data_IF_874432593826
#
_entry.id   IF_874432593826
#
_cell.length_a   1.000
_cell.length_b   1.000
_cell.length_c   1.000
_cell.angle_alpha   90.00
_cell.angle_beta   90.00
_cell.angle_gamma   90.00
#
_symmetry.space_group_name_H-M   'P 1'
#
loop_
_entity.id
_entity.type
_entity.pdbx_description
1 polymer ?
#
# COMPACT_ATOMS: atom_id res chain seq x y z
N UNK A 1 -10.92 33.01 2.54
CA UNK A 1 -10.88 31.55 2.33
C UNK A 1 -10.85 31.15 0.86
N UNK A 2 -10.39 30.49 -0.07
CA UNK A 2 -10.19 30.38 -1.01
C UNK A 2 -11.72 29.37 -1.38
N UNK A 3 -12.82 30.08 -2.19
CA UNK A 3 -13.98 29.24 -2.66
C UNK A 3 -13.22 28.01 -3.37
N UNK A 4 -13.77 27.04 -2.81
CA UNK A 4 -13.44 25.55 -3.66
C UNK A 4 -14.65 25.53 -5.08
N UNK A 5 -13.77 25.51 -6.33
CA UNK A 5 -14.54 25.19 -7.14
C UNK A 5 -14.56 23.66 -7.49
N UNK A 6 -16.34 23.28 -6.99
CA UNK A 6 -16.29 22.03 -7.96
C UNK A 6 -16.68 21.70 -9.24
N UNK A 7 -15.99 22.07 -10.08
CA UNK A 7 -16.38 21.72 -11.44
C UNK A 7 -16.62 20.34 -11.80
N UNK A 8 -17.57 20.71 -12.65
CA UNK A 8 -18.18 18.90 -12.78
C UNK A 8 -17.34 18.89 -14.08
N UNK A 9 -16.64 17.42 -14.30
CA UNK A 9 -15.59 16.93 -15.24
C UNK A 9 -16.71 15.84 -16.27
N UNK A 10 -17.41 15.30 -15.57
CA UNK A 10 -18.05 14.72 -16.12
C UNK A 10 -19.46 14.18 -16.18
N UNK A 11 -20.69 13.73 -16.75
CA UNK A 11 -21.73 12.94 -16.25
C UNK A 11 -22.35 11.95 -16.79
N UNK A 12 -22.42 11.08 -15.90
CA UNK A 12 -22.54 9.02 -16.56
C UNK A 12 -23.89 9.78 -17.65
N UNK A 13 -24.37 8.80 -18.24
CA UNK A 13 -25.06 8.98 -19.37
C UNK A 13 -26.54 7.92 -18.38
N UNK A 14 -27.94 8.63 -18.39
CA UNK A 14 -28.92 8.35 -18.02
C UNK A 14 -28.63 8.33 -15.97
N UNK A 15 -28.00 9.19 -15.65
CA UNK A 15 -27.91 9.01 -14.53
C UNK A 15 -29.01 10.32 -14.01
N UNK A 16 -29.02 10.84 -12.57
CA UNK A 16 -29.63 11.69 -12.30
C UNK A 16 -29.29 12.87 -12.51
N UNK A 17 -28.52 13.55 -12.60
CA UNK A 17 -27.44 14.42 -13.23
C UNK A 17 -27.96 15.01 -14.95
N UNK A 18 -27.44 13.66 -15.01
CA UNK A 18 -27.75 14.24 -16.71
C UNK A 18 -29.42 14.41 -17.35
N UNK A 19 -30.30 14.00 -16.63
CA UNK A 19 -31.98 14.18 -16.46
C UNK A 19 -32.58 15.45 -16.08
N UNK A 20 -31.31 16.22 -15.08
CA UNK A 20 -31.55 17.36 -14.41
C UNK A 20 -30.60 18.55 -15.61
N UNK A 21 -30.17 17.70 -16.60
CA UNK A 21 -29.59 18.81 -17.67
C UNK A 21 -28.11 19.14 -16.87
N UNK A 22 -27.50 18.40 -15.52
CA UNK A 22 -26.10 18.93 -15.07
C UNK A 22 -25.06 18.44 -17.03
N UNK A 23 -24.28 19.23 -16.95
CA UNK A 23 -23.02 19.48 -18.03
C UNK A 23 -21.57 19.60 -17.50
N UNK A 24 -20.65 18.87 -18.28
CA UNK A 24 -19.34 19.36 -17.66
C UNK A 24 -19.27 20.63 -18.03
N UNK A 25 -18.97 21.45 -17.61
CA UNK A 25 -18.42 22.72 -16.88
C UNK A 25 -19.28 23.63 -15.96
N UNK A 26 -20.46 22.70 -14.96
CA UNK A 26 -20.98 23.05 -14.01
C UNK A 26 -20.13 23.20 -12.98
N UNK A 27 -21.04 24.48 -11.92
CA UNK A 27 -19.78 24.13 -10.87
C UNK A 27 -20.76 23.86 -9.55
N UNK A 28 -20.41 22.64 -8.80
CA UNK A 28 -21.79 22.48 -8.02
C UNK A 28 -21.26 23.17 -6.53
N UNK A 29 -22.55 24.15 -6.37
CA UNK A 29 -21.97 25.13 -4.78
C UNK A 29 -21.99 24.49 -3.59
N UNK A 30 -23.22 23.82 -3.41
CA UNK A 30 -24.02 23.27 -2.35
C UNK A 30 -24.97 22.19 -2.45
N UNK A 31 -24.98 21.13 -1.36
CA UNK A 31 -25.80 19.98 -1.30
C UNK A 31 -26.44 20.67 -0.11
N UNK A 32 -27.93 20.61 0.04
CA UNK A 32 -28.84 21.15 0.99
C UNK A 32 -28.79 22.15 1.71
N UNK A 33 -27.77 23.44 1.08
CA UNK A 33 -27.39 24.22 1.73
C UNK A 33 -26.14 24.84 2.50
N UNK A 34 -25.48 23.43 2.26
CA UNK A 34 -23.97 23.20 3.02
C UNK A 34 -22.99 23.38 1.69
N UNK A 35 -22.19 23.97 2.22
CA UNK A 35 -20.72 24.20 1.20
C UNK A 35 -20.39 22.52 1.36
N UNK A 36 -19.45 22.74 0.50
CA UNK A 36 -18.84 21.06 -0.02
C UNK A 36 -16.94 21.89 0.40
N UNK A 37 -16.05 20.71 0.88
CA UNK A 37 -15.05 21.56 0.90
C UNK A 37 -14.07 20.11 0.00
N UNK A 38 -14.87 19.20 -0.21
CA UNK A 38 -13.80 17.99 -0.62
C UNK A 38 -15.16 17.07 -0.84
N UNK A 39 -14.57 16.14 -1.45
CA UNK A 39 -15.16 14.54 -1.77
C UNK A 39 -15.97 14.35 -0.95
N UNK A 40 -15.46 14.34 0.58
CA UNK A 40 -16.48 13.42 2.15
C UNK A 40 -17.40 14.20 2.47
N UNK A 41 -17.38 15.34 2.20
CA UNK A 41 -18.49 16.35 2.44
C UNK A 41 -19.46 16.12 1.16
N UNK A 42 -19.13 15.68 -0.16
CA UNK A 42 -19.96 15.50 -1.18
C UNK A 42 -21.13 14.23 -1.09
N UNK A 43 -20.05 13.19 -0.50
CA UNK A 43 -20.73 11.70 -0.51
C UNK A 43 -21.48 11.78 0.80
N UNK A 44 -20.75 12.58 1.76
CA UNK A 44 -21.89 12.77 3.20
C UNK A 44 -23.26 13.09 2.61
N UNK A 45 -23.19 14.17 2.18
CA UNK A 45 -24.46 15.18 1.79
C UNK A 45 -25.42 14.15 0.72
N UNK A 46 -24.86 13.45 -0.19
CA UNK A 46 -25.56 13.14 -1.33
C UNK A 46 -26.30 11.73 -0.89
N UNK A 47 -26.35 11.09 0.54
CA UNK A 47 -26.74 10.31 0.75
C UNK A 47 -28.42 10.33 1.28
N UNK A 48 -28.07 11.58 1.32
CA UNK A 48 -29.33 12.02 1.78
C UNK A 48 -30.38 11.61 0.71
N UNK A 49 -32.12 11.05 1.08
CA UNK A 49 -33.01 10.52 -0.17
C UNK A 49 -33.67 12.20 -0.82
N UNK A 50 -33.55 13.16 0.11
CA UNK A 50 -34.19 14.11 -0.40
C UNK A 50 -32.91 15.26 -1.08
N UNK A 51 -32.71 15.81 -1.71
CA UNK A 51 -31.53 16.75 -2.03
C UNK A 51 -32.40 17.89 -2.50
N UNK A 52 -31.31 19.44 -2.35
CA UNK A 52 -31.25 20.52 -2.74
C UNK A 52 -29.78 20.47 -3.04
N UNK A 53 -30.03 20.88 -4.61
CA UNK A 53 -28.28 20.82 -5.00
C UNK A 53 -28.71 22.67 -5.56
N UNK A 54 -27.31 22.94 -5.39
CA UNK A 54 -27.36 24.25 -6.03
C UNK A 54 -25.84 24.19 -6.74
N UNK A 55 -26.27 24.56 -8.16
CA UNK A 55 -25.39 24.38 -9.39
C UNK A 55 -25.17 25.67 -10.06
N UNK A 56 -24.26 26.02 -10.39
CA UNK A 56 -23.96 27.38 -11.05
C UNK A 56 -23.52 27.15 -12.54
N UNK A 57 -24.25 27.39 -13.50
CA UNK A 57 -23.63 26.87 -15.06
C UNK A 57 -22.49 27.61 -15.61
N UNK A 58 -21.68 27.60 -16.79
CA UNK A 58 -20.85 28.40 -16.96
C UNK A 58 -20.96 29.82 -17.17
N UNK A 59 -22.25 30.42 -17.63
CA UNK A 59 -22.60 31.60 -17.94
C UNK A 59 -23.02 32.77 -16.57
N UNK A 60 -22.84 31.84 -15.36
CA UNK A 60 -23.44 32.25 -14.08
C UNK A 60 -24.86 32.28 -13.59
N UNK A 61 -26.14 31.68 -14.79
CA UNK A 61 -27.09 30.70 -14.21
C UNK A 61 -27.01 30.35 -12.89
N UNK A 62 -27.51 30.48 -11.89
CA UNK A 62 -27.67 29.33 -10.96
C UNK A 62 -29.06 28.44 -10.56
N UNK A 63 -28.98 27.43 -10.63
CA UNK A 63 -30.09 26.63 -10.52
C UNK A 63 -30.26 26.06 -9.34
N UNK A 64 -31.42 25.99 -8.98
CA UNK A 64 -31.40 24.79 -7.70
C UNK A 64 -32.27 23.56 -8.01
N UNK A 65 -31.54 22.51 -7.95
CA UNK A 65 -32.19 21.26 -8.34
C UNK A 65 -32.96 20.57 -7.36
N UNK A 66 -33.85 20.30 -7.10
CA UNK A 66 -34.67 18.85 -6.31
C UNK A 66 -34.94 18.00 -6.36
N UNK A 67 -34.14 17.17 -6.42
CA UNK A 67 -33.78 15.58 -6.00
C UNK A 67 -34.66 14.37 -4.96
N UNK A 68 -35.36 13.87 -5.36
CA UNK A 68 -35.73 12.86 -4.56
C UNK A 68 -35.28 11.73 -5.14
N UNK A 69 -34.59 10.68 -4.59
CA UNK A 69 -33.66 9.25 -4.94
C UNK A 69 -33.89 8.67 -3.81
N UNK A 70 -33.29 6.66 -3.71
CA UNK A 70 -32.91 6.34 -3.05
C UNK A 70 -31.58 6.65 -2.73
N UNK A 71 -31.27 6.27 -1.08
CA UNK A 71 -30.19 6.76 -0.18
C UNK A 71 -28.66 6.72 -1.38
N UNK A 72 -28.73 4.72 -1.56
CA UNK A 72 -27.61 4.71 -2.29
C UNK A 72 -27.23 4.84 -3.80
N UNK A 73 -28.18 5.61 -4.65
CA UNK A 73 -28.38 5.51 -5.60
C UNK A 73 -27.49 7.32 -6.29
N UNK A 74 -26.34 6.77 -6.90
CA UNK A 74 -25.62 7.98 -7.57
C UNK A 74 -26.19 9.20 -8.23
N UNK A 75 -25.78 10.34 -8.26
CA UNK A 75 -26.35 11.21 -8.71
C UNK A 75 -25.25 11.25 -10.12
N UNK A 76 -24.27 10.45 -10.43
CA UNK A 76 -23.65 10.43 -11.58
C UNK A 76 -22.67 11.26 -11.77
N UNK A 77 -22.19 12.43 -10.92
CA UNK A 77 -21.21 13.02 -11.10
C UNK A 77 -20.19 13.11 -11.11
N UNK A 78 -18.67 13.27 -12.35
CA UNK A 78 -17.56 12.97 -11.91
C UNK A 78 -16.99 14.28 -11.48
N UNK A 79 -15.86 14.58 -10.94
CA UNK A 79 -15.25 15.84 -10.90
C UNK A 79 -13.35 15.27 -10.87
N UNK A 80 -12.74 16.43 -11.45
CA UNK A 80 -11.20 16.54 -12.19
C UNK A 80 -10.43 15.92 -11.10
N UNK A 81 -10.56 15.84 -9.81
CA UNK A 81 -9.50 15.52 -9.03
C UNK A 81 -10.73 14.49 -8.27
N UNK A 82 -10.31 13.60 -7.92
CA UNK A 82 -10.98 12.31 -6.74
C UNK A 82 -11.14 12.43 -5.38
N UNK A 83 -10.20 13.47 -5.13
CA UNK A 83 -10.59 14.32 -3.68
C UNK A 83 -11.60 15.91 -3.82
N UNK A 84 -12.25 16.10 -5.51
CA UNK A 84 -12.43 17.50 -5.26
C UNK A 84 -12.00 18.77 -4.73
N UNK A 85 -10.71 18.33 -4.32
CA UNK A 85 -9.76 19.55 -4.03
C UNK A 85 -8.28 18.90 -4.23
N UNK A 86 -6.95 19.92 -3.93
CA UNK A 86 -5.66 19.96 -4.12
C UNK A 86 -5.35 19.07 -3.26
N UNK A 87 -4.19 18.32 -3.68
CA UNK A 87 -3.68 17.02 -2.56
C UNK A 87 -2.51 18.24 -1.41
N UNK A 88 -3.09 17.48 -0.40
CA UNK A 88 -2.42 17.91 0.80
C UNK A 88 -0.83 17.13 0.66
N UNK A 89 0.46 18.44 0.46
CA UNK A 89 1.86 17.49 0.22
C UNK A 89 2.48 17.70 2.17
N UNK A 90 3.09 16.71 2.61
CA UNK A 90 3.66 16.40 3.46
C UNK A 90 4.32 17.55 4.01
N UNK A 91 4.35 18.02 5.31
CA UNK A 91 5.05 19.27 5.96
C UNK A 91 6.50 18.82 6.84
N UNK A 92 6.62 17.90 6.64
CA UNK A 92 7.79 16.82 7.71
C UNK A 92 9.03 15.91 6.52
N UNK A 93 10.20 16.45 7.68
CA UNK A 93 11.53 16.15 7.18
C UNK A 93 12.12 15.21 7.74
N UNK A 94 11.34 13.95 7.61
CA UNK A 94 11.74 12.74 8.23
C UNK A 94 12.65 12.13 7.70
N UNK A 95 13.76 11.69 9.67
CA UNK A 95 15.16 11.33 8.87
C UNK A 95 15.40 9.85 8.36
N UNK A 96 13.80 9.52 8.35
CA UNK A 96 13.84 7.68 7.54
C UNK A 96 12.95 8.32 6.13
N UNK A 97 13.07 9.16 5.46
CA UNK A 97 11.49 9.51 4.39
C UNK A 97 12.46 8.84 2.97
N UNK A 98 11.63 7.81 2.76
CA UNK A 98 12.49 7.23 1.54
C UNK A 98 11.72 7.96 0.25
N UNK A 99 10.54 8.71 0.03
CA UNK A 99 11.13 10.04 -0.89
C UNK A 99 12.23 11.22 -1.15
N UNK A 100 13.00 10.98 0.43
CA UNK A 100 13.87 11.81 0.33
C UNK A 100 15.26 11.14 -0.27
N UNK A 101 15.26 9.89 -0.82
CA UNK A 101 16.13 8.87 -0.97
C UNK A 101 16.03 8.53 -2.51
N UNK A 102 15.16 8.67 -3.33
CA UNK A 102 14.73 9.23 -3.98
C UNK A 102 16.12 9.42 -5.33
N UNK A 103 16.13 8.72 -6.46
CA UNK A 103 17.37 9.53 -7.31
C UNK A 103 17.19 10.61 -8.10
N UNK A 104 17.67 11.25 -8.84
CA UNK A 104 17.32 12.35 -9.77
C UNK A 104 16.67 11.94 -10.89
N UNK A 105 15.76 12.86 -11.69
CA UNK A 105 15.40 12.29 -13.20
C UNK A 105 14.38 11.10 -13.53
N UNK A 106 13.42 10.77 -12.19
CA UNK A 106 12.67 9.96 -12.21
C UNK A 106 11.28 10.86 -12.50
N UNK A 107 10.18 10.12 -12.74
CA UNK A 107 8.40 11.10 -12.78
C UNK A 107 8.30 11.73 -11.61
N UNK A 108 7.83 12.91 -12.16
CA UNK A 108 7.32 14.17 -10.98
C UNK A 108 6.57 13.02 -10.17
N UNK A 109 5.48 12.39 -10.21
CA UNK A 109 4.47 11.60 -9.30
C UNK A 109 5.20 10.76 -8.11
N UNK A 110 6.66 10.33 -8.34
CA UNK A 110 7.31 9.82 -7.19
C UNK A 110 8.74 10.85 -6.25
N UNK A 111 7.95 11.92 -6.51
CA UNK A 111 8.36 13.27 -6.00
C UNK A 111 7.60 13.71 -4.72
N UNK A 112 6.11 13.09 -4.73
CA UNK A 112 5.02 13.62 -4.13
C UNK A 112 5.44 12.72 -2.79
N UNK A 113 5.38 14.20 -1.91
CA UNK A 113 5.48 13.25 -0.61
C UNK A 113 3.48 13.60 -0.01
N UNK A 114 3.38 12.64 0.18
CA UNK A 114 1.80 12.78 0.97
C UNK A 114 1.80 12.67 2.48
N UNK A 115 0.93 13.10 2.96
CA UNK A 115 0.79 13.60 3.99
C UNK A 115 -0.93 13.87 4.40
N UNK A 116 -2.09 13.28 3.29
CA UNK A 116 -2.98 14.17 3.43
C UNK A 116 -3.93 13.12 3.71
N UNK A 117 -4.91 13.15 4.81
CA UNK A 117 -5.65 12.55 5.75
C UNK A 117 -6.74 11.86 4.49
N UNK A 118 -7.08 12.70 3.93
CA UNK A 118 -8.10 11.98 2.74
C UNK A 118 -7.65 11.02 2.20
N UNK A 119 -6.62 10.96 1.87
CA UNK A 119 -5.95 9.35 1.21
C UNK A 119 -5.46 8.34 2.00
N UNK A 120 -6.33 8.23 3.38
CA UNK A 120 -6.03 7.67 3.83
C UNK A 120 -6.91 6.94 4.07
N UNK A 121 -7.85 6.98 3.71
CA UNK A 121 -9.82 6.21 3.77
C UNK A 121 -9.69 6.11 2.40
N UNK A 122 -9.26 6.49 1.13
CA UNK A 122 -9.42 6.69 -0.33
C UNK A 122 -8.23 5.42 -0.75
N UNK A 123 -7.28 5.16 -0.13
CA UNK A 123 -5.98 4.52 -0.87
C UNK A 123 -5.27 4.07 0.72
N UNK A 124 -6.03 3.87 1.62
CA UNK A 124 -4.98 3.11 2.54
C UNK A 124 -3.68 3.73 2.95
N UNK A 125 -3.35 4.90 2.99
CA UNK A 125 -2.09 5.62 2.83
C UNK A 125 -2.00 5.96 4.50
N UNK A 126 -0.77 6.04 4.97
CA UNK A 126 -0.34 6.41 6.66
C UNK A 126 -0.14 7.90 6.59
N UNK A 127 -0.87 8.12 7.37
CA UNK A 127 -0.45 10.21 7.78
C UNK A 127 0.07 10.30 9.20
N UNK A 128 1.06 10.87 9.01
CA UNK A 128 1.74 11.30 10.30
C UNK A 128 1.00 12.12 11.35
N UNK A 129 -0.50 13.34 11.41
CA UNK A 129 -1.18 13.70 11.72
C UNK A 129 -0.66 14.96 11.96
N UNK A 130 0.25 15.20 11.72
CA UNK A 130 1.18 16.50 11.69
C UNK A 130 0.26 17.62 11.12
N UNK A 131 -0.40 17.17 9.29
CA UNK A 131 -0.68 18.20 8.68
C UNK A 131 -2.62 18.42 9.41
N UNK A 132 -3.01 17.31 9.81
CA UNK A 132 -4.64 17.90 10.18
C UNK A 132 -4.68 19.14 11.16
N UNK A 133 -5.88 19.38 11.31
CA UNK A 133 -6.19 20.41 12.06
C UNK A 133 -7.51 19.90 12.72
N UNK A 134 -7.72 21.27 13.64
CA UNK A 134 -9.17 19.97 14.78
C UNK A 134 -10.19 20.51 13.81
N UNK A 135 -10.68 21.15 12.84
CA UNK A 135 -11.57 20.82 12.01
C UNK A 135 -11.90 19.26 11.03
N UNK A 136 -10.36 18.98 10.56
CA UNK A 136 -10.71 17.77 10.16
C UNK A 136 -10.60 16.79 10.90
N UNK A 137 -10.37 16.73 12.18
CA UNK A 137 -10.65 15.36 12.99
C UNK A 137 -11.93 15.47 13.11
N UNK A 138 -12.52 16.93 13.65
CA UNK A 138 -13.61 16.81 13.66
C UNK A 138 -14.78 16.47 12.45
N UNK A 139 -14.44 16.53 11.16
CA UNK A 139 -15.45 15.96 10.19
C UNK A 139 -15.17 14.32 10.11
N UNK A 140 -13.69 13.65 10.41
CA UNK A 140 -13.62 12.38 10.40
C UNK A 140 -14.25 11.83 11.54
N UNK A 141 -14.75 12.12 12.70
CA UNK A 141 -15.24 12.01 13.69
C UNK A 141 -16.84 12.27 13.19
N UNK A 142 -17.12 12.91 12.85
CA UNK A 142 -18.81 13.09 12.16
C UNK A 142 -19.12 12.57 11.28
N UNK A 143 -18.64 12.47 10.14
CA UNK A 143 -18.51 11.49 9.02
C UNK A 143 -18.35 9.92 9.08
N UNK A 144 -17.63 9.28 10.36
CA UNK A 144 -17.25 7.99 10.84
C UNK A 144 -16.41 7.37 9.77
N UNK A 145 -15.49 8.51 9.32
CA UNK A 145 -14.25 7.80 7.94
C UNK A 145 -13.43 6.92 9.48
N UNK A 146 -13.63 5.99 9.25
CA UNK A 146 -12.59 4.56 9.39
C UNK A 146 -12.29 3.93 8.67
N UNK A 147 -11.32 2.55 8.87
CA UNK A 147 -10.32 2.77 9.53
C UNK A 147 -9.54 4.23 9.02
N UNK A 148 -8.37 5.00 9.99
CA UNK A 148 -7.61 5.83 9.37
C UNK A 148 -6.17 5.31 10.49
N UNK A 149 -5.20 5.15 8.91
CA UNK A 149 -3.60 4.25 8.88
C UNK A 149 -2.79 5.72 9.55
N UNK A 150 -2.14 5.43 10.96
CA UNK A 150 -1.48 6.38 11.51
C UNK A 150 -0.02 5.84 11.67
N UNK A 151 1.00 6.99 10.80
CA UNK A 151 2.46 6.43 10.94
C UNK A 151 2.91 6.99 12.37
N UNK A 152 3.31 6.78 13.52
CA UNK A 152 3.34 6.63 14.70
C UNK A 152 4.99 7.07 15.00
N UNK A 153 5.24 6.18 14.36
CA UNK A 153 7.03 5.98 14.55
C UNK A 153 7.46 6.13 16.18
N UNK A 154 6.71 6.66 16.89
CA UNK A 154 7.09 6.41 18.33
C UNK A 154 5.97 6.90 18.96
N UNK A 155 5.64 7.06 20.28
CA UNK A 155 4.80 7.58 21.26
C UNK A 155 5.39 8.69 21.95
N UNK A 156 7.28 8.61 22.21
CA UNK A 156 7.83 9.62 22.88
C UNK A 156 7.86 11.25 21.99
N UNK A 157 7.25 12.02 22.64
CA UNK A 157 6.94 13.12 21.82
C UNK A 157 8.07 13.66 21.63
N UNK A 158 9.46 14.17 22.42
CA UNK A 158 10.43 14.46 22.30
C UNK A 158 11.08 13.68 20.74
N UNK A 159 11.23 12.34 21.10
CA UNK A 159 11.60 11.72 19.96
C UNK A 159 11.24 11.68 19.11
N UNK A 160 9.93 11.71 18.46
CA UNK A 160 9.05 11.82 17.44
C UNK A 160 9.43 13.83 16.65
N UNK A 161 9.16 14.57 17.54
CA UNK A 161 9.63 15.77 16.88
C UNK A 161 11.04 15.57 16.34
N UNK A 162 12.07 14.76 16.74
CA UNK A 162 13.36 14.42 16.04
C UNK A 162 12.90 13.79 15.09
N UNK A 163 12.50 12.31 15.08
CA UNK A 163 12.49 11.79 13.71
C UNK A 163 11.57 12.20 12.82
N UNK A 164 10.82 13.02 12.98
CA UNK A 164 10.28 14.14 11.83
C UNK A 164 10.48 15.20 11.21
N UNK A 165 11.84 15.06 11.89
CA UNK A 165 12.05 17.11 11.99
C UNK A 165 10.71 18.06 12.16
N UNK A 166 9.91 17.76 12.58
CA UNK A 166 8.80 18.66 12.93
C UNK A 166 8.98 19.05 14.29
N UNK A 167 8.92 20.32 14.77
CA UNK A 167 8.43 20.75 16.49
C UNK A 167 7.43 20.14 16.62
N UNK A 168 5.82 20.34 15.92
CA UNK A 168 4.45 19.68 16.26
C UNK A 168 4.20 18.56 16.26
N UNK A 169 5.56 17.47 15.87
CA UNK A 169 5.15 16.01 15.77
C UNK A 169 4.70 15.49 17.30
N UNK A 170 5.27 15.69 18.17
CA UNK A 170 5.36 15.01 19.43
C UNK A 170 3.65 15.93 19.50
N UNK A 171 3.46 16.74 19.61
CA UNK A 171 1.80 17.46 20.06
C UNK A 171 0.86 16.82 18.84
N UNK A 172 1.14 16.83 17.87
CA UNK A 172 -0.11 15.75 16.98
C UNK A 172 -0.54 14.36 17.50
N UNK A 173 0.37 14.07 18.54
CA UNK A 173 0.12 12.48 19.31
C UNK A 173 -1.10 12.59 19.77
N UNK A 174 -1.52 13.81 20.69
CA UNK A 174 -2.86 14.12 21.21
C UNK A 174 -3.86 14.43 19.74
N UNK A 175 -4.12 13.92 18.82
CA UNK A 175 -4.76 14.05 17.87
C UNK A 175 -5.39 12.23 17.93
N UNK A 176 -4.87 11.38 18.42
CA UNK A 176 -5.46 10.39 18.57
C UNK A 176 -5.72 9.98 19.81
N UNK A 177 -6.09 10.63 20.79
CA UNK A 177 -6.69 10.72 21.97
C UNK A 177 -7.74 10.97 21.32
N UNK A 178 -7.81 12.48 20.58
CA UNK A 178 -9.52 12.92 20.27
C UNK A 178 -10.45 11.98 19.48
N UNK A 179 -9.42 10.84 18.57
CA UNK A 179 -9.70 10.08 17.27
C UNK A 179 -10.42 8.85 18.36
N UNK A 180 -9.70 8.53 18.90
CA UNK A 180 -10.14 7.37 20.26
C UNK A 180 -11.32 7.52 20.92
N UNK A 181 -11.64 8.90 21.76
CA UNK A 181 -12.85 9.80 21.95
C UNK A 181 -14.04 9.59 21.37
N UNK A 182 -13.81 9.89 19.84
CA UNK A 182 -14.43 10.32 18.91
C UNK A 182 -15.05 8.25 18.40
N UNK A 183 -14.88 7.42 18.99
CA UNK A 183 -14.54 6.13 18.51
C UNK A 183 -14.34 5.34 17.35
N UNK A 184 -13.25 6.52 16.64
CA UNK A 184 -12.93 5.94 15.28
C UNK A 184 -11.75 5.22 15.27
N UNK A 185 -12.08 3.94 14.32
CA UNK A 185 -11.09 2.85 14.32
C UNK A 185 -9.94 3.57 13.63
N UNK A 186 -8.22 2.47 13.85
CA UNK A 186 -7.51 3.23 13.77
C UNK A 186 -5.81 1.79 13.46
N UNK A 187 -5.28 1.84 12.56
CA UNK A 187 -4.22 0.78 12.48
C UNK A 187 -3.09 1.81 12.48
N UNK A 188 -1.93 1.11 13.30
CA UNK A 188 -0.79 1.86 13.13
C UNK A 188 0.37 1.68 12.57
N UNK A 189 1.55 2.05 12.26
CA UNK A 189 2.91 2.17 11.33
C UNK A 189 3.93 2.42 12.34
N UNK A 190 4.89 1.65 12.68
CA UNK A 190 6.48 2.24 12.99
C UNK A 190 7.40 1.55 12.28
N UNK A 191 8.14 3.10 11.29
CA UNK A 191 9.44 2.64 10.49
C UNK A 191 10.42 2.49 11.77
N UNK A 192 10.64 1.17 11.80
CA UNK A 192 12.25 1.26 12.99
C UNK A 192 13.17 1.34 12.40
N UNK A 193 13.84 2.35 13.09
CA UNK A 193 15.15 2.99 12.79
C UNK A 193 16.47 1.89 13.85
N UNK A 194 17.73 1.86 13.65
CA UNK A 194 18.47 0.98 14.20
C UNK A 194 18.94 2.48 15.01
N UNK A 195 19.20 2.16 16.48
CA UNK A 195 20.03 2.95 17.39
C UNK A 195 18.82 4.09 17.23
N UNK A 196 17.63 4.30 16.92
CA UNK A 196 16.59 5.44 17.53
C UNK A 196 15.44 5.29 18.13
N UNK A 197 14.69 4.56 16.97
CA UNK A 197 13.41 3.93 18.09
C UNK A 197 13.34 2.80 18.24
N UNK A 198 14.48 1.97 18.12
CA UNK A 198 14.53 0.39 18.84
C UNK A 198 14.54 0.22 20.07
N UNK A 199 14.53 -1.44 20.77
CA UNK A 199 14.78 -1.41 21.91
C UNK A 199 13.80 -0.76 23.26
N UNK A 200 14.26 -0.10 23.59
CA UNK A 200 13.16 0.65 24.90
C UNK A 200 12.25 1.40 24.52
N UNK A 201 12.77 2.30 23.41
CA UNK A 201 11.74 3.03 22.95
C UNK A 201 10.57 2.59 21.78
N UNK A 202 10.85 1.33 21.55
CA UNK A 202 9.83 0.24 20.56
C UNK A 202 8.66 -0.54 21.85
N UNK A 203 9.59 -1.04 22.99
CA UNK A 203 8.75 -1.64 24.04
C UNK A 203 7.98 -0.44 25.04
N UNK A 204 8.39 0.74 25.02
CA UNK A 204 7.79 1.60 25.43
C UNK A 204 6.34 2.20 23.96
N UNK A 205 6.80 2.10 22.98
CA UNK A 205 5.47 2.56 22.27
C UNK A 205 4.21 1.78 21.82
N UNK A 206 4.95 0.10 21.94
CA UNK A 206 3.92 -1.26 21.78
C UNK A 206 3.24 -0.91 23.06
N UNK A 207 3.88 -0.57 24.47
CA UNK A 207 3.06 -0.64 25.75
C UNK A 207 1.59 0.73 25.75
N UNK A 208 2.03 1.84 25.20
CA UNK A 208 1.69 3.13 24.97
C UNK A 208 0.70 3.30 23.96
N UNK A 209 0.51 2.34 22.93
CA UNK A 209 -0.01 2.46 21.79
C UNK A 209 -1.52 1.09 22.12
N UNK A 210 -1.32 -0.06 23.12
CA UNK A 210 -2.02 -1.18 23.46
C UNK A 210 -3.44 -0.64 24.50
N UNK A 211 -3.24 0.75 25.18
CA UNK A 211 -4.06 1.61 25.26
C UNK A 211 -5.30 2.04 25.02
N UNK A 212 -4.73 2.08 23.65
CA UNK A 212 -6.19 2.47 22.36
C UNK A 212 -6.75 1.36 22.30
N UNK A 213 -6.63 0.01 22.40
CA UNK A 213 -7.41 -1.30 22.26
C UNK A 213 -9.21 -0.79 22.65
N UNK A 214 -9.87 -1.47 21.54
CA UNK A 214 -9.88 -2.14 20.66
C UNK A 214 -10.15 -1.23 19.44
N UNK A 215 -9.96 0.17 19.46
CA UNK A 215 -10.21 0.68 18.34
C UNK A 215 -8.67 0.94 17.71
N UNK A 216 -8.06 1.27 17.99
CA UNK A 216 -5.80 1.31 16.95
C UNK A 216 -6.35 -0.53 17.19
N UNK A 217 -6.69 -1.10 15.77
CA UNK A 217 -6.77 -2.71 15.51
C UNK A 217 -5.44 -3.32 15.38
N UNK A 218 -4.28 -2.73 14.73
CA UNK A 218 -3.12 -3.42 14.85
C UNK A 218 -2.55 -1.88 14.35
N UNK A 219 -0.86 -2.49 14.70
CA UNK A 219 0.07 -1.82 14.62
C UNK A 219 1.23 -2.57 13.97
N UNK A 220 1.73 -2.20 12.72
CA UNK A 220 2.89 -2.74 11.85
C UNK A 220 4.25 -2.41 12.61
N UNK A 221 5.04 -2.84 12.68
CA UNK A 221 6.77 -2.72 12.55
C UNK A 221 7.12 -3.01 11.13
N UNK A 222 7.68 -1.86 10.46
CA UNK A 222 8.81 -2.30 9.19
C UNK A 222 10.27 -1.96 9.76
N UNK A 223 11.00 -2.49 8.89
CA UNK A 223 12.55 -2.25 9.03
C UNK A 223 12.57 -1.00 8.14
N UNK A 224 13.45 0.14 8.22
CA UNK A 224 13.69 1.26 7.72
C UNK A 224 14.21 0.97 6.45
N UNK A 225 13.56 1.26 5.01
CA UNK A 225 14.50 1.31 3.64
C UNK A 225 15.44 2.22 3.79
N UNK A 226 16.56 1.62 2.74
CA UNK A 226 17.96 2.30 2.75
C UNK A 226 18.34 2.40 1.56
N UNK A 227 17.97 3.25 0.44
CA UNK A 227 18.72 3.29 -0.67
C UNK A 227 20.16 3.55 -0.84
N UNK A 228 20.66 3.78 -1.76
CA UNK A 228 22.35 4.06 -2.18
C UNK A 228 22.40 5.45 -2.11
N UNK A 229 21.07 6.49 -2.24
CA UNK A 229 21.13 7.77 -2.37
C UNK A 229 20.80 8.43 -1.38
N UNK A 230 21.84 8.19 -0.46
CA UNK A 230 21.95 8.88 1.27
C UNK A 230 22.70 10.04 1.21
N UNK A 231 23.41 10.16 0.04
CA UNK A 231 24.25 11.65 0.77
C UNK A 231 23.95 12.68 1.56
N UNK A 232 24.24 13.16 2.36
CA UNK A 232 23.77 14.62 3.00
C UNK A 232 22.22 14.49 4.17
N UNK A 233 21.95 13.09 4.05
CA UNK A 233 20.93 12.53 4.79
C UNK A 233 21.04 12.24 5.91
N UNK A 234 20.44 12.13 7.20
CA UNK A 234 20.52 11.37 8.03
C UNK A 234 21.43 9.86 8.57
N UNK A 235 22.06 9.86 8.88
CA UNK A 235 23.37 8.62 9.20
C UNK A 235 21.87 7.48 9.77
N UNK A 236 21.59 6.59 9.08
CA UNK A 236 20.66 5.67 9.35
C UNK A 236 21.78 3.82 8.69
N UNK A 237 21.60 2.89 9.79
CA UNK A 237 22.38 1.92 9.58
C UNK A 237 20.96 0.04 9.52
N UNK A 238 21.36 0.02 8.76
CA UNK A 238 20.35 -1.68 8.69
C UNK A 238 20.38 -2.35 9.76
N UNK A 239 19.59 -2.56 10.54
CA UNK A 239 19.57 -3.73 11.27
C UNK A 239 20.60 -5.31 10.52
N UNK A 240 21.31 -5.83 11.03
CA UNK A 240 21.76 -7.01 11.25
C UNK A 240 20.98 -8.10 11.25
N UNK A 241 21.30 -9.33 11.40
CA UNK A 241 20.28 -10.75 11.77
C UNK A 241 20.22 -11.25 12.95
N UNK A 242 20.49 -10.95 13.84
CA UNK A 242 20.81 -10.97 15.25
C UNK A 242 20.11 -9.56 15.78
N UNK A 243 19.85 -8.68 15.24
CA UNK A 243 19.52 -7.43 15.75
C UNK A 243 17.84 -7.90 14.88
N UNK A 244 17.80 -7.94 14.05
CA UNK A 244 16.11 -8.25 13.57
C UNK A 244 15.60 -9.39 14.43
N UNK A 245 16.83 -10.77 15.23
CA UNK A 245 16.04 -11.32 15.96
C UNK A 245 15.72 -10.48 17.13
N UNK A 246 16.73 -9.74 17.88
CA UNK A 246 15.86 -9.11 18.81
C UNK A 246 14.69 -8.38 18.69
N UNK A 247 14.35 -8.02 17.65
CA UNK A 247 13.07 -7.21 17.33
C UNK A 247 12.10 -8.20 17.63
N UNK A 248 12.21 -9.21 16.60
CA UNK A 248 10.89 -9.96 16.77
C UNK A 248 10.55 -10.82 17.86
N UNK A 249 11.64 -11.35 19.11
CA UNK A 249 11.77 -11.16 20.32
C UNK A 249 10.71 -10.41 21.22
N UNK A 250 10.89 -8.73 20.77
CA UNK A 250 10.29 -8.11 21.36
C UNK A 250 8.76 -8.15 20.77
N UNK A 251 8.79 -8.11 19.60
CA UNK A 251 7.20 -8.11 19.17
C UNK A 251 6.41 -9.39 19.76
N UNK A 252 7.27 -10.65 19.93
CA UNK A 252 6.67 -11.71 19.65
C UNK A 252 6.31 -11.68 21.70
N UNK A 253 6.83 -11.09 22.25
CA UNK A 253 6.54 -10.85 23.70
C UNK A 253 4.96 -10.26 23.96
N UNK A 254 5.72 -9.44 23.17
CA UNK A 254 3.83 -8.28 23.24
C UNK A 254 2.69 -9.20 22.67
N UNK A 255 2.99 -9.48 21.65
CA UNK A 255 1.84 -10.58 21.09
C UNK A 255 1.64 -11.51 21.80
N UNK A 256 2.21 -12.32 22.58
CA UNK A 256 2.14 -13.31 24.05
C UNK A 256 1.29 -12.68 24.65
N UNK A 257 1.44 -11.33 25.12
CA UNK A 257 1.21 -10.49 26.40
C UNK A 257 -0.05 -10.37 26.00
N UNK A 258 -0.59 -9.18 24.92
CA UNK A 258 -1.97 -8.82 24.47
C UNK A 258 -2.61 -9.77 24.09
N UNK A 259 -2.23 -10.98 23.54
CA UNK A 259 -3.25 -12.06 23.14
C UNK A 259 -3.81 -12.85 24.19
N UNK A 260 -3.21 -12.94 25.48
CA UNK A 260 -3.74 -13.27 26.70
C UNK A 260 -4.53 -12.47 27.63
N UNK A 261 -4.49 -11.54 27.37
CA UNK A 261 -5.41 -10.29 27.94
C UNK A 261 -6.85 -9.89 26.86
N UNK A 262 -6.44 -10.17 25.64
CA UNK A 262 -7.51 -9.13 24.32
C UNK A 262 -7.85 -10.15 23.68
N UNK A 263 -7.31 -11.64 23.55
CA UNK A 263 -7.16 -12.61 22.22
C UNK A 263 -7.02 -11.76 20.89
N UNK A 264 -6.46 -11.32 20.79
CA UNK A 264 -5.55 -10.47 19.59
C UNK A 264 -4.02 -10.40 19.47
N UNK A 265 -3.34 -10.57 18.26
CA UNK A 265 -1.74 -10.36 18.12
C UNK A 265 -1.51 -8.81 18.44
N UNK A 266 -2.29 -8.07 17.69
CA UNK A 266 -1.97 -6.47 17.58
C UNK A 266 -1.00 -6.13 16.97
N UNK A 267 0.10 -6.13 17.50
CA UNK A 267 1.19 -5.49 16.88
C UNK A 267 2.14 -7.16 16.10
N UNK A 268 2.57 -6.30 15.11
CA UNK A 268 2.92 -7.31 13.72
C UNK A 268 4.49 -6.60 13.00
N UNK A 269 5.20 -7.85 13.14
CA UNK A 269 6.21 -7.47 12.19
C UNK A 269 5.92 -7.59 10.68
N UNK A 270 6.12 -6.86 10.01
CA UNK A 270 6.64 -6.87 8.76
C UNK A 270 7.12 -8.04 8.43
N UNK A 271 7.24 -9.16 7.47
CA UNK A 271 7.88 -10.66 6.69
C UNK A 271 9.25 -10.22 6.50
N UNK A 272 9.55 -8.45 5.90
CA UNK A 272 10.94 -8.14 5.76
C UNK A 272 11.76 -8.65 7.50
N UNK A 273 11.54 -8.71 8.37
CA UNK A 273 12.16 -8.93 9.81
C UNK A 273 12.33 -10.20 10.11
N UNK A 274 11.18 -11.17 9.40
CA UNK A 274 11.69 -13.05 9.25
C UNK A 274 12.30 -13.19 8.39
N UNK A 275 12.83 -12.65 7.20
CA UNK A 275 13.58 -12.93 6.40
C UNK A 275 14.99 -12.59 6.54
N UNK A 276 15.28 -11.22 7.58
CA UNK A 276 16.45 -10.83 7.95
C UNK A 276 16.75 -11.44 8.99
N UNK A 277 16.08 -12.06 9.84
CA UNK A 277 16.09 -13.03 11.19
C UNK A 277 16.67 -14.27 10.49
N UNK A 278 16.54 -14.41 8.96
CA UNK A 278 16.64 -15.98 8.87
C UNK A 278 15.59 -17.17 9.39
N UNK A 279 14.24 -16.67 10.04
CA UNK A 279 13.27 -17.17 10.48
C UNK A 279 12.04 -17.61 9.45
N UNK A 280 11.20 -18.52 9.65
CA UNK A 280 9.79 -18.70 9.09
C UNK A 280 8.63 -17.87 9.22
N UNK A 281 8.41 -17.24 8.69
CA UNK A 281 6.99 -16.43 8.88
C UNK A 281 6.00 -17.18 9.79
N UNK A 282 5.00 -16.24 10.67
CA UNK A 282 4.31 -17.04 11.55
C UNK A 282 3.10 -18.03 10.75
N UNK A 283 2.69 -18.79 11.11
CA UNK A 283 1.19 -18.96 10.95
C UNK A 283 -0.11 -18.32 10.88
N UNK A 284 -1.04 -19.09 10.04
CA UNK A 284 -2.16 -17.46 9.69
C UNK A 284 -2.67 -16.79 11.07
N UNK A 285 -3.09 -17.80 11.91
CA UNK A 285 -3.56 -17.86 13.04
C UNK A 285 -3.14 -16.23 14.01
N UNK A 286 -1.68 -15.62 13.67
CA UNK A 286 -1.06 -14.64 14.10
C UNK A 286 -1.06 -13.49 13.22
N UNK A 287 -1.78 -13.13 12.56
CA UNK A 287 -2.13 -11.90 11.66
C UNK A 287 -3.61 -11.56 12.14
N UNK A 288 -4.17 -12.12 12.53
CA UNK A 288 -5.38 -11.15 13.04
C UNK A 288 -6.95 -10.74 12.27
N UNK A 289 -6.00 -11.49 10.91
CA UNK A 289 -7.28 -11.89 9.72
C UNK A 289 -6.34 -10.56 8.45
N UNK A 290 -4.88 -10.62 9.10
CA UNK A 290 -3.79 -10.09 7.33
C UNK A 290 -4.14 -8.42 7.61
N UNK A 291 -5.35 -7.45 8.30
CA UNK A 291 -5.07 -6.15 8.56
C UNK A 291 -3.97 -5.11 8.17
N UNK A 292 -2.92 -5.58 8.19
CA UNK A 292 -1.70 -4.65 7.93
C UNK A 292 -0.59 -5.20 6.61
N UNK A 293 -1.95 -6.10 5.52
CA UNK A 293 -0.91 -6.85 4.23
C UNK A 293 -0.26 -5.46 3.39
N UNK A 294 -0.98 -4.49 2.72
CA UNK A 294 -0.23 -2.91 2.54
C UNK A 294 1.30 -2.84 3.17
N UNK A 295 1.55 -3.20 4.26
CA UNK A 295 2.73 -2.98 4.80
C UNK A 295 3.28 -4.18 4.97
N UNK A 296 3.53 -5.25 4.47
CA UNK A 296 4.36 -6.69 3.82
C UNK A 296 4.05 -7.42 5.31
N UNK A 297 2.90 -6.88 6.10
CA UNK A 297 2.55 -8.00 7.12
C UNK A 297 1.72 -9.48 6.70
N UNK A 298 2.28 -10.38 6.66
CA UNK A 298 1.73 -11.58 6.30
C UNK A 298 1.55 -11.88 5.06
N UNK A 299 1.86 -11.45 3.87
CA UNK A 299 2.03 -11.23 2.15
C UNK A 299 2.54 -13.03 1.98
N UNK A 300 3.43 -13.54 1.99
CA UNK A 300 4.70 -14.45 2.52
C UNK A 300 3.70 -15.29 2.91
N UNK A 301 2.49 -15.48 3.88
CA UNK A 301 2.22 -16.28 4.52
C UNK A 301 0.85 -16.65 3.27
N UNK A 302 0.31 -15.69 3.17
CA UNK A 302 -0.69 -15.46 2.40
C UNK A 302 -0.98 -16.14 1.30
N UNK A 303 0.06 -15.74 0.25
CA UNK A 303 0.75 -16.48 -0.89
C UNK A 303 1.23 -18.04 -0.49
N UNK A 304 1.43 -18.57 0.41
CA UNK A 304 1.99 -19.98 0.53
C UNK A 304 0.62 -20.52 0.98
N UNK A 305 -0.11 -20.41 1.83
CA UNK A 305 -1.47 -20.70 1.92
C UNK A 305 -2.54 -21.06 1.06
N UNK A 306 -2.37 -19.72 0.01
CA UNK A 306 -3.35 -19.86 -1.17
C UNK A 306 -2.41 -21.17 -2.28
N UNK A 307 -1.16 -20.82 -2.31
CA UNK A 307 -0.71 -21.75 -3.26
C UNK A 307 -0.99 -23.19 -2.17
N UNK A 308 -0.59 -23.56 -1.21
CA UNK A 308 -0.73 -24.76 -0.58
C UNK A 308 -2.24 -25.50 -0.75
N UNK A 309 -3.31 -24.69 -0.70
CA UNK A 309 -4.32 -24.84 -0.82
C UNK A 309 -4.70 -25.37 -2.40
N UNK A 310 -4.69 -24.46 -3.30
CA UNK A 310 -4.56 -24.90 -4.83
C UNK A 310 -3.65 -26.19 -5.37
N UNK A 311 -2.57 -26.03 -4.84
CA UNK A 311 -1.54 -27.07 -5.10
C UNK A 311 -2.03 -28.33 -4.74
N UNK A 312 -3.13 -28.51 -3.20
CA UNK A 312 -3.48 -29.83 -3.19
C UNK A 312 -4.71 -30.85 -4.44
N UNK A 313 -5.46 -29.49 -5.06
CA UNK A 313 -6.07 -30.29 -5.95
C UNK A 313 -6.12 -30.47 -7.17
N UNK A 314 -4.21 -29.62 -7.27
CA UNK A 314 -3.72 -30.60 -8.93
C UNK A 314 -3.69 -32.10 -9.00
N UNK A 315 -3.82 -32.67 -10.61
CA UNK A 315 -3.38 -33.88 -10.43
C UNK A 315 -2.24 -33.56 -11.44
N UNK A 316 -1.24 -34.13 -11.24
CA UNK A 316 0.02 -34.19 -12.42
C UNK A 316 -0.45 -34.49 -13.52
N UNK A 317 -0.10 -34.38 -14.58
CA UNK A 317 -0.08 -34.81 -15.74
C UNK A 317 0.96 -34.80 -16.71
N UNK A 318 0.81 -34.92 -17.60
CA UNK A 318 2.00 -35.27 -18.69
C UNK A 318 2.43 -33.51 -19.51
N UNK A 319 1.98 -32.80 -19.14
CA UNK A 319 2.22 -31.29 -19.66
C UNK A 319 3.79 -31.37 -19.36
N UNK A 320 3.91 -30.24 -20.56
CA UNK A 320 5.81 -29.43 -20.54
C UNK A 320 5.34 -28.45 -20.65
N UNK A 321 6.28 -27.87 -19.75
CA UNK A 321 6.78 -25.83 -19.60
C UNK A 321 8.20 -25.93 -19.20
N UNK A 322 8.48 -25.21 -19.94
CA UNK A 322 10.14 -24.08 -19.87
C UNK A 322 10.06 -22.78 -19.45
N UNK A 323 9.71 -22.21 -18.75
CA UNK A 323 9.74 -21.01 -18.47
C UNK A 323 10.82 -20.32 -16.82
N UNK A 324 10.67 -18.99 -16.73
CA UNK A 324 11.16 -18.27 -15.52
C UNK A 324 10.63 -17.49 -14.78
N UNK A 325 11.00 -17.03 -13.50
CA UNK A 325 10.62 -16.80 -12.78
C UNK A 325 11.24 -15.29 -12.20
N UNK A 326 11.49 -14.18 -12.22
CA UNK A 326 11.99 -13.19 -11.38
C UNK A 326 11.44 -12.66 -10.29
N UNK A 327 12.30 -12.45 -8.96
CA UNK A 327 11.80 -11.92 -8.07
C UNK A 327 12.75 -11.26 -7.12
N UNK A 328 12.86 -10.61 -5.50
CA UNK A 328 13.71 -10.02 -5.12
C UNK A 328 14.40 -10.68 -4.07
N UNK A 329 15.27 -10.60 -3.44
CA UNK A 329 16.42 -11.36 -2.68
C UNK A 329 15.78 -12.03 -1.89
N UNK A 330 14.59 -10.99 -0.73
CA UNK A 330 14.07 -11.89 0.28
C UNK A 330 12.97 -12.81 -0.26
N UNK A 331 12.19 -12.30 -1.13
CA UNK A 331 11.53 -13.06 -1.57
C UNK A 331 11.57 -14.95 -2.40
N UNK A 332 13.00 -14.51 -3.23
CA UNK A 332 13.61 -15.47 -3.91
C UNK A 332 13.85 -16.78 -3.06
N UNK A 333 13.88 -16.97 -1.68
CA UNK A 333 14.07 -18.55 -1.56
C UNK A 333 12.37 -19.18 -1.69
N UNK A 334 11.20 -19.02 -0.95
CA UNK A 334 10.09 -18.92 -1.26
C UNK A 334 9.83 -19.24 -2.43
N UNK A 335 9.68 -17.93 -3.65
CA UNK A 335 9.31 -18.85 -4.53
C UNK A 335 10.36 -19.55 -5.33
N UNK A 336 11.23 -20.07 -5.26
CA UNK A 336 11.97 -21.46 -5.67
C UNK A 336 11.43 -22.41 -4.80
N UNK A 337 10.93 -22.43 -3.43
CA UNK A 337 10.41 -23.34 -2.78
C UNK A 337 9.18 -23.95 -3.20
N UNK A 338 8.14 -22.97 -3.72
CA UNK A 338 7.03 -23.27 -4.72
C UNK A 338 7.43 -23.83 -5.87
N UNK A 339 8.06 -23.47 -6.66
CA UNK A 339 8.34 -23.46 -7.62
C UNK A 339 9.29 -25.33 -7.98
N UNK A 340 9.89 -25.10 -6.95
CA UNK A 340 10.52 -26.92 -6.56
C UNK A 340 9.41 -27.73 -6.55
N UNK A 341 8.43 -27.82 -5.65
CA UNK A 341 7.05 -28.65 -5.70
C UNK A 341 5.58 -28.66 -7.19
N UNK A 342 6.23 -27.19 -7.80
CA UNK A 342 5.91 -27.59 -8.83
C UNK A 342 6.19 -28.71 -9.98
N UNK A 343 7.68 -28.70 -10.02
CA UNK A 343 8.78 -29.47 -10.40
C UNK A 343 8.54 -30.82 -10.42
N UNK A 344 8.46 -30.68 -8.81
CA UNK A 344 8.14 -32.25 -8.50
C UNK A 344 6.44 -33.07 -8.82
N UNK A 345 6.05 -32.11 -8.64
CA UNK A 345 4.51 -32.85 -9.44
C UNK A 345 4.58 -32.93 -10.79
N UNK A 346 4.51 -32.12 -11.68
CA UNK A 346 4.62 -32.42 -13.41
C UNK A 346 6.49 -32.14 -13.58
N UNK A 347 6.84 -33.30 -13.83
CA UNK A 347 7.84 -33.74 -14.15
C UNK A 347 8.46 -33.16 -15.93
N UNK A 348 7.79 -32.70 -16.22
CA UNK A 348 7.62 -31.93 -17.64
C UNK A 348 7.57 -30.17 -17.67
N UNK A 349 7.26 -29.80 -16.34
CA UNK A 349 7.63 -28.41 -16.16
C UNK A 349 8.76 -27.86 -15.40
N UNK A 350 9.70 -27.27 -15.72
CA UNK A 350 11.07 -26.71 -15.84
C UNK A 350 10.89 -24.94 -15.27
N UNK A 351 10.82 -24.69 -14.02
CA UNK A 351 11.15 -23.56 -13.15
C UNK A 351 12.12 -23.04 -13.23
N UNK A 352 12.80 -21.76 -13.91
CA UNK A 352 13.86 -21.00 -13.86
C UNK A 352 13.89 -19.98 -13.08
N UNK A 353 14.19 -20.03 -11.37
CA UNK A 353 13.91 -18.84 -10.40
C UNK A 353 14.89 -17.80 -10.56
N UNK A 354 14.76 -16.66 -10.84
CA UNK A 354 16.06 -15.58 -10.83
C UNK A 354 16.21 -14.54 -9.82
N UNK A 355 17.31 -14.98 -8.88
CA UNK A 355 17.16 -14.04 -7.52
C UNK A 355 17.51 -12.23 -8.11
N UNK A 356 17.09 -10.71 -8.42
CA UNK A 356 17.14 -10.00 -9.02
C UNK A 356 17.65 -8.96 -7.92
N UNK A 357 19.10 -8.93 -8.01
CA UNK A 357 19.39 -7.98 -6.73
C UNK A 357 19.21 -6.34 -6.96
N UNK A 358 18.68 -5.60 -6.48
CA UNK A 358 18.68 -4.19 -6.76
C UNK A 358 19.70 -3.44 -6.74
N UNK A 359 19.73 -3.11 -8.16
CA UNK A 359 21.01 -2.12 -8.30
C UNK A 359 21.05 -0.88 -8.56
N UNK A 360 20.18 -0.54 -8.80
CA UNK A 360 19.27 0.59 -9.20
C UNK A 360 19.18 1.42 -7.53
N UNK A 361 18.45 1.11 -7.15
CA UNK A 361 18.10 1.37 -5.44
C UNK A 361 19.34 1.35 -4.46
N UNK A 362 20.12 0.09 -4.66
CA UNK A 362 21.13 -0.10 -3.71
C UNK A 362 20.76 -1.68 -3.06
N UNK A 363 21.92 -2.51 -2.99
CA UNK A 363 21.73 -3.87 -2.30
C UNK A 363 20.82 -4.62 -1.43
N UNK A 364 20.85 -2.82 -0.67
CA UNK A 364 20.09 -2.87 0.35
C UNK A 364 18.66 -2.75 0.46
N UNK A 365 18.19 -2.71 -0.72
CA UNK A 365 16.89 -2.55 -0.67
C UNK A 365 16.70 -4.06 -1.34
N UNK A 366 15.78 -4.91 -0.79
CA UNK A 366 16.06 -6.33 -1.15
C UNK A 366 14.53 -6.64 -1.68
N UNK A 367 13.20 -6.04 -1.61
CA UNK A 367 11.66 -6.12 -1.79
C UNK A 367 11.69 -6.15 -3.42
N UNK A 368 10.88 -6.94 -3.63
CA UNK A 368 10.57 -7.24 -5.43
C UNK A 368 9.90 -5.76 -5.90
N UNK A 369 9.16 -5.31 -5.16
CA UNK A 369 8.20 -4.11 -5.44
C UNK A 369 8.95 -3.11 -5.80
N UNK A 370 10.64 -2.80 -5.48
CA UNK A 370 11.02 -1.62 -5.98
C UNK A 370 12.57 -2.10 -6.80
N UNK A 371 12.22 -3.43 -7.46
CA UNK A 371 12.90 -3.75 -8.56
C UNK A 371 12.80 -3.24 -10.30
N UNK A 372 13.65 -2.69 -10.33
CA UNK A 372 13.19 -2.35 -12.09
C UNK A 372 13.55 -2.36 -13.06
N UNK A 373 13.12 -2.17 -14.30
CA UNK A 373 13.02 -3.03 -15.42
C UNK A 373 14.54 -3.18 -16.14
N UNK A 374 15.41 -1.85 -15.47
CA UNK A 374 16.77 -1.92 -15.79
C UNK A 374 17.35 -2.86 -15.04
N UNK A 375 17.46 -3.13 -13.89
CA UNK A 375 17.59 -4.19 -13.26
C UNK A 375 17.78 -5.88 -13.83
N UNK A 376 15.90 -5.97 -14.15
CA UNK A 376 15.78 -7.26 -14.94
C UNK A 376 16.67 -7.80 -15.98
N UNK A 377 16.86 -6.34 -16.86
CA UNK A 377 17.07 -6.32 -18.52
C UNK A 377 18.60 -6.98 -17.85
N UNK A 378 19.31 -6.02 -17.50
CA UNK A 378 20.81 -6.20 -17.26
C UNK A 378 21.03 -7.75 -16.32
N UNK A 379 20.53 -8.42 -15.79
CA UNK A 379 21.21 -9.42 -15.04
C UNK A 379 19.99 -11.00 -15.49
N UNK A 380 19.33 -10.89 -16.34
CA UNK A 380 18.57 -11.81 -17.32
C UNK A 380 19.05 -12.03 -18.16
N UNK A 381 19.87 -11.05 -19.14
CA UNK A 381 19.96 -10.87 -20.55
C UNK A 381 21.27 -11.78 -20.84
N UNK A 382 20.89 -12.54 -21.76
CA UNK A 382 21.64 -14.22 -22.49
C UNK A 382 21.40 -15.67 -21.07
N UNK A 383 20.93 -14.97 -20.03
CA UNK A 383 19.90 -16.19 -19.18
C UNK A 383 19.67 -17.22 -20.12
N UNK A 384 19.09 -18.45 -19.69
CA UNK A 384 17.68 -19.54 -20.22
C UNK A 384 16.67 -18.52 -19.49
N UNK A 385 15.81 -18.45 -20.19
CA UNK A 385 14.16 -17.73 -19.60
C UNK A 385 13.01 -18.71 -19.99
N UNK A 386 13.68 -19.76 -21.16
CA UNK A 386 12.28 -20.29 -21.34
C UNK A 386 11.34 -19.76 -22.46
N UNK A 387 10.35 -20.39 -21.90
CA UNK A 387 9.08 -19.81 -22.84
C UNK A 387 8.37 -18.21 -22.77
N UNK A 388 8.70 -18.38 -21.41
CA UNK A 388 8.32 -16.83 -21.19
C UNK A 388 8.68 -16.69 -19.56
N UNK A 389 8.81 -15.57 -19.00
CA UNK A 389 9.28 -14.47 -18.06
C UNK A 389 7.88 -14.27 -17.18
N UNK A 390 7.72 -14.59 -15.80
CA UNK A 390 6.76 -14.39 -15.01
C UNK A 390 7.88 -13.30 -13.70
N UNK A 391 6.62 -12.08 -13.48
CA UNK A 391 7.15 -10.95 -12.58
C UNK A 391 5.48 -10.79 -11.69
N UNK A 392 5.91 -10.08 -10.73
CA UNK A 392 4.96 -10.39 -9.16
C UNK A 392 4.50 -8.74 -10.00
N UNK A 393 3.24 -8.84 -10.13
CA UNK A 393 2.32 -7.63 -9.86
C UNK A 393 2.75 -6.06 -9.63
N UNK A 394 3.08 -6.21 -8.44
CA UNK A 394 4.04 -5.42 -7.23
C UNK A 394 5.48 -4.29 -7.67
N UNK A 395 5.69 -5.55 -8.77
CA UNK A 395 7.33 -4.33 -9.30
C UNK A 395 6.52 -3.34 -10.19
N UNK A 396 5.23 -3.04 -10.83
CA UNK A 396 4.67 -2.39 -11.90
C UNK A 396 3.57 -0.82 -10.99
N UNK A 397 3.58 0.08 -11.34
CA UNK A 397 2.48 0.87 -11.08
C UNK A 397 0.85 0.62 -10.82
N UNK A 398 0.40 0.77 -10.13
CA UNK A 398 -1.21 0.25 -10.13
C UNK A 398 -1.46 0.68 -11.60
N UNK A 399 -2.30 -0.33 -11.83
CA UNK A 399 -3.29 -0.02 -13.26
C UNK A 399 -1.95 0.31 -14.43
N UNK A 400 -1.03 0.20 -13.93
CA UNK A 400 -0.01 0.85 -15.46
C UNK A 400 0.82 -0.37 -15.53
N UNK A 401 1.37 -1.02 -16.74
CA UNK A 401 2.67 -2.17 -17.22
C UNK A 401 3.41 -0.86 -16.99
N UNK A 402 4.42 -0.25 -16.14
CA UNK A 402 4.92 0.54 -16.01
C UNK A 402 5.97 0.62 -14.66
N UNK A 403 7.10 0.18 -14.78
CA UNK A 403 8.49 0.01 -13.81
C UNK A 403 8.68 1.81 -13.13
N UNK A 404 8.73 1.33 -11.76
CA UNK A 404 9.81 2.21 -11.19
C UNK A 404 10.60 4.04 -12.04
N UNK A 405 11.37 2.85 -13.27
CA UNK A 405 12.21 3.76 -14.06
C UNK A 405 11.60 3.86 -15.50
N UNK A 406 10.39 4.05 -15.18
CA UNK A 406 9.81 4.29 -16.77
C UNK A 406 9.62 3.05 -17.82
N UNK A 407 10.57 2.34 -17.76
CA UNK A 407 10.51 1.44 -18.26
C UNK A 407 9.38 0.62 -18.08
N UNK A 408 8.55 0.24 -19.56
CA UNK A 408 7.52 -0.64 -19.95
C UNK A 408 7.56 -2.48 -19.88
N UNK A 409 6.55 -2.62 -19.43
CA UNK A 409 7.13 -4.63 -19.34
C UNK A 409 7.11 -5.18 -20.80
N UNK A 410 6.49 -4.20 -22.30
CA UNK A 410 6.86 -4.26 -23.21
C UNK A 410 8.77 -4.11 -23.40
N UNK A 411 9.15 -3.03 -22.79
CA UNK A 411 10.42 -2.81 -23.14
C UNK A 411 11.22 -3.93 -22.68
N UNK A 412 10.90 -4.15 -21.35
CA UNK A 412 11.87 -5.45 -20.92
C UNK A 412 11.87 -7.33 -22.11
N UNK A 413 10.70 -7.09 -22.38
CA UNK A 413 10.07 -8.22 -23.25
C UNK A 413 11.06 -8.05 -24.58
N UNK A 414 10.74 -7.12 -25.08
CA UNK A 414 11.70 -6.81 -26.56
C UNK A 414 13.17 -6.90 -26.07
N UNK A 415 13.88 -6.46 -24.97
CA UNK A 415 15.36 -6.21 -24.65
C UNK A 415 15.58 -8.00 -24.03
N UNK A 416 14.92 -8.48 -23.32
CA UNK A 416 15.18 -10.25 -23.33
C UNK A 416 14.51 -11.39 -24.70
N UNK A 417 14.04 -10.45 -25.35
CA UNK A 417 13.41 -11.71 -26.33
C UNK A 417 12.57 -12.66 -26.20
N UNK A 418 11.85 -12.41 -24.54
CA UNK A 418 10.70 -13.15 -24.15
C UNK A 418 10.05 -12.70 -23.53
N UNK A 419 8.07 -13.84 -23.87
CA UNK A 419 6.94 -13.03 -23.32
C UNK A 419 7.56 -12.55 -21.77
N UNK A 420 6.96 -11.82 -21.46
CA UNK A 420 6.64 -11.49 -19.99
C UNK A 420 5.41 -11.37 -19.68
N UNK A 421 4.78 -12.45 -18.76
CA UNK A 421 4.01 -12.16 -17.83
C UNK A 421 3.58 -11.62 -16.72
N UNK A 422 2.70 -11.26 -16.34
CA UNK A 422 2.24 -10.69 -15.36
C UNK A 422 1.96 -11.19 -14.01
N UNK A 423 2.24 -11.75 -12.96
CA UNK A 423 1.51 -12.37 -12.38
C UNK A 423 0.83 -12.08 -10.84
N UNK A 424 -0.25 -11.99 -10.59
CA UNK A 424 -1.33 -11.11 -9.09
C UNK A 424 -0.41 -11.80 -8.02
N UNK A 425 -0.61 -10.74 -7.06
CA UNK A 425 -0.37 -11.38 -5.46
C UNK A 425 -1.08 -12.62 -5.00
N UNK A 426 -0.97 -13.74 -5.83
CA UNK A 426 -1.91 -14.68 -4.90
C UNK A 426 -1.59 -16.06 -5.85
N UNK A 427 -1.15 -16.76 -4.57
CA UNK A 427 -0.94 -18.61 -4.65
C UNK A 427 -1.12 -19.35 -6.17
N UNK A 428 -2.78 -18.76 -6.09
CA UNK A 428 -3.64 -19.46 -7.40
C UNK A 428 -3.02 -18.94 -8.85
N UNK A 429 -2.73 -17.78 -8.91
CA UNK A 429 -2.33 -17.17 -9.67
C UNK A 429 -1.10 -17.35 -10.43
N UNK A 430 0.03 -17.38 -9.45
CA UNK A 430 1.58 -18.10 -9.67
C UNK A 430 1.57 -19.54 -10.09
N UNK A 431 0.71 -20.31 -9.42
CA UNK A 431 0.37 -21.76 -9.82
C UNK A 431 -0.16 -21.58 -11.22
N UNK A 432 -1.65 -20.80 -11.46
CA UNK A 432 -1.64 -21.13 -13.08
C UNK A 432 -0.42 -20.33 -13.90
N UNK A 433 -0.04 -19.61 -13.54
CA UNK A 433 1.13 -18.37 -14.33
C UNK A 433 2.20 -20.01 -14.41
N UNK A 434 2.65 -20.78 -13.91
CA UNK A 434 3.83 -21.98 -13.75
C UNK A 434 3.50 -22.89 -14.21
N UNK A 435 2.29 -23.44 -14.32
CA UNK A 435 1.64 -24.95 -15.46
C UNK A 435 1.05 -24.37 -17.13
N UNK A 436 0.79 -23.38 -16.99
CA UNK A 436 0.08 -22.72 -18.52
C UNK A 436 0.97 -23.38 -19.22
N UNK A 437 0.26 -24.19 -19.82
CA UNK A 437 1.48 -24.68 -21.52
C UNK A 437 1.43 -23.48 -22.63
N UNK A 438 2.82 -23.15 -23.51
CA UNK A 438 3.39 -22.23 -24.14
C UNK A 438 2.18 -22.38 -25.65
N UNK A 439 1.21 -21.21 -25.96
CA UNK A 439 0.90 -21.73 -27.30
C UNK A 439 1.79 -22.63 -28.50
N UNK A 440 2.85 -22.72 -28.85
CA UNK A 440 3.43 -23.26 -29.93
C UNK A 440 3.38 -24.71 -29.13
N UNK A 441 3.05 -25.50 -28.20
CA UNK A 441 2.85 -26.63 -28.18
C UNK A 441 1.73 -27.14 -28.07
N UNK A 442 0.56 -26.65 -28.24
CA UNK A 442 -0.92 -27.05 -28.45
C UNK A 442 -1.01 -27.40 -29.86
N UNK A 443 -0.26 -27.28 -30.94
CA UNK A 443 -0.70 -27.45 -32.22
C UNK A 443 -0.08 -29.22 -32.95
N UNK A 444 0.51 -29.78 -31.88
CA UNK A 444 1.15 -31.09 -32.05
C UNK A 444 0.51 -32.35 -31.45
N UNK A 445 -0.95 -32.35 -31.54
CA UNK A 445 -1.40 -33.51 -31.11
C UNK A 445 -2.91 -33.42 -32.05
#
# INVERSE_FOLDING_TARGET
MKKHEHVVESVEKGSIAAELGIEPGDRLLSVNGQEIEDIFDYQYYVEDEELLLLVEKPDGEQWELEIEKDADESLGIGFGTGLMDEYRSCCNRCIFCFIDQMPPGMRDTLYFKDDDSRLSFLQGNYVTLTNMSEHDISRIIKYRLEPINISFQTTNPELRCKMLHNRFAGAALQKVDLLYQGGIEMNGQIVLCKGVNDGEELDRSIRDLTGYLPLLRSVSVVPVGLTRYREGLYPLEPFTKEEAREVLGTIHRWQKKIYEEYGIHFIHAGDEWYLLAEEEVPEEERYDGYLQLENGVGMLRLLFNEFEECFRKLKGDGRRAELSAATGKLAFPYIRKMADRIEEKYSGVKVHVYCIRNDFFGEKITVSGLITGQDIIAQLKGKALGSRLLLPCNMLKADEAVFLDDLTVKDVSDALQVPVDIVKSSGQDLIEAMIRQSPAETRNE
#
